data_IF_631460241310
#
_entry.id   IF_631460241310
#
_cell.length_a   1.000
_cell.length_b   1.000
_cell.length_c   1.000
_cell.angle_alpha   90.00
_cell.angle_beta   90.00
_cell.angle_gamma   90.00
#
_symmetry.space_group_name_H-M   'P 1'
#
loop_
_entity.id
_entity.type
_entity.pdbx_description
1 polymer ?
#
# COMPACT_ATOMS: atom_id res chain seq x y z
N UNK A 1 -12.18 -33.41 -11.50
CA UNK A 1 -11.96 -32.39 -11.48
C UNK A 1 -11.22 -31.38 -10.59
N UNK A 2 -10.56 -31.42 -9.97
CA UNK A 2 -9.72 -30.69 -8.93
C UNK A 2 -8.56 -30.69 -10.05
N UNK A 3 -7.63 -32.13 -10.52
CA UNK A 3 -6.99 -31.89 -11.47
C UNK A 3 -7.08 -30.94 -12.77
N UNK A 4 -8.16 -30.80 -13.33
CA UNK A 4 -8.51 -29.83 -14.40
C UNK A 4 -8.52 -28.45 -13.66
N UNK A 5 -8.40 -28.24 -12.54
CA UNK A 5 -8.79 -26.54 -12.13
C UNK A 5 -7.35 -26.49 -11.74
N UNK A 6 -6.30 -27.44 -11.51
CA UNK A 6 -4.82 -27.30 -11.21
C UNK A 6 -4.13 -26.95 -12.47
N UNK A 7 -4.27 -27.44 -13.69
CA UNK A 7 -3.70 -27.71 -14.77
C UNK A 7 -4.05 -25.71 -15.52
N UNK A 8 -5.46 -25.88 -15.46
CA UNK A 8 -6.14 -24.21 -15.69
C UNK A 8 -5.54 -23.13 -15.33
N UNK A 9 -4.78 -23.48 -13.76
CA UNK A 9 -4.45 -22.36 -12.68
C UNK A 9 -3.14 -22.41 -13.33
N UNK A 10 -1.89 -23.78 -13.63
CA UNK A 10 -0.92 -23.08 -14.04
C UNK A 10 -0.72 -22.88 -15.28
N UNK A 11 -1.58 -22.76 -16.68
CA UNK A 11 -1.17 -22.15 -18.01
C UNK A 11 -2.02 -20.81 -17.70
N UNK A 12 -3.07 -20.45 -16.45
CA UNK A 12 -2.92 -18.83 -16.28
C UNK A 12 -1.75 -18.11 -15.60
N UNK A 13 -1.17 -18.93 -14.83
CA UNK A 13 -0.02 -18.44 -14.60
C UNK A 13 1.73 -18.35 -15.38
N UNK A 14 1.14 -19.15 -16.21
CA UNK A 14 2.27 -19.34 -17.52
C UNK A 14 1.92 -18.12 -18.43
N UNK A 15 0.95 -18.11 -18.41
CA UNK A 15 0.34 -16.95 -19.63
C UNK A 15 0.23 -15.27 -18.73
N UNK A 16 0.74 -14.91 -17.61
CA UNK A 16 1.29 -13.95 -17.41
C UNK A 16 1.68 -13.39 -18.15
N UNK A 17 1.72 -12.48 -19.03
CA UNK A 17 2.77 -11.71 -20.33
C UNK A 17 3.74 -11.07 -19.13
N UNK A 18 4.95 -11.23 -19.35
CA UNK A 18 6.07 -11.11 -18.66
C UNK A 18 5.85 -9.15 -19.10
N UNK A 19 4.99 -8.44 -17.76
CA UNK A 19 4.78 -7.43 -17.34
C UNK A 19 6.39 -6.33 -17.56
N UNK A 20 6.49 -5.76 -18.67
CA UNK A 20 7.92 -5.51 -18.67
C UNK A 20 7.99 -4.04 -18.27
N UNK A 21 8.78 -3.97 -17.20
CA UNK A 21 8.85 -3.02 -16.03
C UNK A 21 8.93 -2.11 -16.59
N UNK A 22 8.02 -0.57 -16.48
CA UNK A 22 8.21 0.68 -16.90
C UNK A 22 9.16 1.20 -15.75
N UNK A 23 9.51 2.52 -16.12
CA UNK A 23 9.63 3.64 -15.78
C UNK A 23 8.50 4.32 -14.62
N UNK A 24 8.83 4.17 -13.75
CA UNK A 24 7.88 5.37 -12.69
C UNK A 24 8.44 6.57 -12.10
N UNK A 25 8.08 7.93 -12.24
CA UNK A 25 8.40 8.79 -11.62
C UNK A 25 8.43 9.36 -10.33
N UNK A 26 8.95 8.94 -9.29
CA UNK A 26 8.54 9.04 -7.80
C UNK A 26 9.52 10.31 -7.26
N UNK A 27 8.49 11.00 -6.34
CA UNK A 27 9.47 11.84 -6.12
C UNK A 27 10.17 11.74 -4.56
N UNK A 28 10.94 12.61 -4.78
CA UNK A 28 12.47 12.56 -3.04
C UNK A 28 11.51 12.84 -1.97
N UNK A 29 11.96 11.91 -0.64
CA UNK A 29 12.14 11.96 0.14
C UNK A 29 12.20 13.65 0.72
N UNK A 30 11.63 14.45 1.63
CA UNK A 30 12.09 16.15 1.73
C UNK A 30 12.36 16.23 3.49
N UNK A 31 12.06 14.92 4.15
CA UNK A 31 13.23 15.38 5.47
C UNK A 31 14.03 14.54 5.62
N UNK A 32 15.49 14.96 6.17
CA UNK A 32 16.43 14.55 6.54
C UNK A 32 16.54 14.66 7.98
N UNK A 33 17.38 13.50 8.62
CA UNK A 33 18.25 13.47 10.09
C UNK A 33 19.26 14.43 9.99
N UNK A 34 19.53 15.35 10.81
CA UNK A 34 20.57 16.32 10.85
C UNK A 34 21.94 14.99 11.49
N UNK A 35 23.32 14.93 10.87
CA UNK A 35 24.43 13.99 11.38
C UNK A 35 23.90 12.76 10.38
N UNK A 36 23.28 12.30 10.17
CA UNK A 36 22.85 10.97 9.26
C UNK A 36 23.32 11.61 7.42
N UNK A 37 23.12 10.27 7.03
CA UNK A 37 23.31 10.39 5.24
C UNK A 37 21.96 10.38 4.91
N UNK A 38 21.85 10.94 3.73
CA UNK A 38 20.13 10.89 3.19
C UNK A 38 20.51 10.83 1.37
N UNK A 39 19.63 10.10 0.94
CA UNK A 39 19.42 9.90 -0.43
C UNK A 39 18.65 11.11 -0.92
N UNK A 40 18.94 11.72 -1.72
CA UNK A 40 18.31 12.50 -2.39
C UNK A 40 18.05 11.99 -3.87
N UNK A 41 16.70 11.36 -4.19
CA UNK A 41 16.43 10.76 -5.66
C UNK A 41 15.68 11.89 -6.77
N UNK A 42 16.05 11.56 -7.67
CA UNK A 42 15.18 12.33 -8.98
C UNK A 42 15.53 11.50 -10.09
N UNK A 43 13.91 11.24 -10.53
CA UNK A 43 13.76 10.33 -11.84
C UNK A 43 13.61 11.24 -12.83
N UNK A 44 13.70 10.81 -13.93
CA UNK A 44 13.46 11.47 -15.43
C UNK A 44 13.45 10.27 -16.15
N UNK A 45 11.76 9.77 -16.31
CA UNK A 45 11.84 9.21 -17.44
C UNK A 45 12.04 9.12 -18.63
N UNK A 46 12.29 8.15 -19.80
CA UNK A 46 11.94 8.78 -21.04
C UNK A 46 10.70 8.44 -21.38
N UNK A 47 9.99 8.96 -22.43
CA UNK A 47 8.37 8.47 -22.87
C UNK A 47 8.63 7.72 -23.56
N UNK A 48 10.04 6.79 -24.12
CA UNK A 48 10.04 5.99 -25.23
C UNK A 48 11.30 5.20 -24.98
N UNK A 49 11.41 3.92 -24.10
CA UNK A 49 12.54 3.27 -23.39
C UNK A 49 13.17 3.09 -24.37
N UNK A 50 12.74 2.73 -25.51
CA UNK A 50 13.83 1.69 -26.60
C UNK A 50 14.71 3.17 -27.12
N UNK A 51 14.70 3.77 -27.16
CA UNK A 51 15.02 5.63 -28.29
C UNK A 51 16.70 5.68 -27.13
N UNK A 52 17.81 5.03 -27.66
CA UNK A 52 18.95 5.57 -27.29
C UNK A 52 19.08 6.85 -26.75
N UNK A 53 19.73 6.93 -26.00
CA UNK A 53 19.61 8.71 -25.26
C UNK A 53 21.44 8.57 -24.21
N UNK A 54 22.05 9.40 -24.67
CA UNK A 54 23.04 10.37 -23.73
C UNK A 54 22.42 11.65 -22.72
N UNK A 55 22.93 11.39 -21.31
CA UNK A 55 22.41 12.14 -20.45
C UNK A 55 23.20 12.40 -19.49
N UNK A 56 23.41 13.91 -19.09
CA UNK A 56 24.01 14.50 -18.00
C UNK A 56 23.22 14.96 -17.16
N UNK A 57 23.13 15.08 -15.67
CA UNK A 57 23.23 15.17 -14.91
C UNK A 57 24.04 16.97 -13.75
N UNK A 58 22.62 17.56 -13.66
CA UNK A 58 23.56 18.92 -12.87
C UNK A 58 22.54 18.52 -11.83
N UNK A 59 23.22 19.04 -10.51
CA UNK A 59 22.16 18.96 -9.17
C UNK A 59 22.92 20.45 -8.94
N UNK A 60 21.54 21.40 -8.64
CA UNK A 60 21.72 22.82 -8.03
C UNK A 60 21.42 23.00 -6.67
N UNK A 61 21.94 23.74 -5.79
CA UNK A 61 21.42 23.94 -4.04
C UNK A 61 20.94 25.35 -4.26
N UNK A 62 19.69 25.81 -3.58
CA UNK A 62 19.23 27.25 -3.39
C UNK A 62 19.09 27.15 -2.07
N UNK A 63 20.09 27.92 -0.66
CA UNK A 63 19.52 28.04 0.66
C UNK A 63 18.72 28.40 0.61
N UNK A 64 17.69 28.21 2.25
CA UNK A 64 16.27 28.83 2.27
C UNK A 64 16.52 30.59 2.75
N UNK A 65 15.96 31.35 1.96
CA UNK A 65 16.23 32.94 1.92
C UNK A 65 16.89 33.21 1.31
N UNK A 66 17.90 32.36 0.04
CA UNK A 66 18.82 32.75 -0.92
C UNK A 66 17.82 32.81 -2.08
N UNK A 67 18.63 34.00 -3.36
CA UNK A 67 17.47 34.09 -4.26
C UNK A 67 17.92 32.97 -5.47
N UNK A 68 19.51 32.97 -5.78
CA UNK A 68 20.11 32.27 -6.47
C UNK A 68 20.21 30.86 -5.97
N UNK A 69 20.53 29.66 -7.42
CA UNK A 69 21.17 28.93 -7.70
C UNK A 69 22.51 28.17 -7.69
N UNK A 70 23.27 27.63 -6.24
CA UNK A 70 24.46 26.98 -6.95
C UNK A 70 24.43 25.85 -7.58
N UNK A 71 25.10 25.83 -8.50
CA UNK A 71 25.84 24.72 -8.95
C UNK A 71 26.71 23.88 -7.90
N UNK A 72 26.31 22.62 -7.46
CA UNK A 72 26.78 21.95 -6.87
C UNK A 72 27.32 20.45 -7.09
N UNK A 73 26.68 19.83 -7.99
CA UNK A 73 27.45 18.65 -8.78
C UNK A 73 26.62 17.96 -9.99
N UNK A 74 27.89 17.36 -11.11
CA UNK A 74 28.10 16.98 -12.02
C UNK A 74 28.30 16.05 -12.76
N UNK A 75 27.36 14.94 -13.39
CA UNK A 75 27.52 13.78 -13.65
C UNK A 75 27.44 13.99 -14.99
N UNK A 76 28.83 13.60 -15.83
CA UNK A 76 28.79 13.15 -16.59
C UNK A 76 29.45 11.23 -17.32
N UNK A 77 28.58 10.27 -17.41
CA UNK A 77 28.75 9.31 -16.92
C UNK A 77 30.55 8.54 -17.83
N UNK A 78 31.11 8.43 -17.34
CA UNK A 78 31.11 7.88 -15.70
C UNK A 78 32.07 8.67 -14.79
N UNK A 79 31.88 10.19 -14.68
CA UNK A 79 32.38 11.18 -14.05
C UNK A 79 31.71 11.71 -12.86
N UNK A 80 31.35 10.91 -11.71
CA UNK A 80 30.68 12.51 -10.63
C UNK A 80 31.86 13.54 -10.63
N UNK A 81 31.20 14.91 -10.47
CA UNK A 81 32.17 15.91 -10.29
C UNK A 81 31.51 16.38 -8.88
N UNK A 82 31.93 16.90 -7.55
CA UNK A 82 31.51 17.67 -6.72
C UNK A 82 32.08 19.31 -7.44
N UNK A 83 31.66 20.17 -7.27
CA UNK A 83 31.82 21.69 -7.59
C UNK A 83 31.59 22.65 -6.75
N UNK A 84 31.07 22.52 -6.08
CA UNK A 84 31.24 23.36 -4.68
C UNK A 84 31.49 23.02 -2.87
N UNK A 85 32.54 23.56 -2.53
CA UNK A 85 33.77 23.57 -1.85
C UNK A 85 32.77 22.94 -0.34
N UNK A 86 31.40 23.42 -0.35
CA UNK A 86 30.76 23.27 0.99
C UNK A 86 30.30 22.03 0.74
N UNK A 87 30.13 21.15 -0.26
CA UNK A 87 29.69 20.07 -0.45
C UNK A 87 30.74 19.24 -0.59
N UNK A 88 32.01 19.33 -1.17
CA UNK A 88 33.03 18.63 -1.19
C UNK A 88 33.14 17.37 -0.06
N UNK A 89 33.64 15.81 -1.06
CA UNK A 89 34.00 14.94 0.04
C UNK A 89 32.67 14.12 0.91
N UNK A 90 31.52 15.09 0.49
CA UNK A 90 30.11 14.51 1.48
C UNK A 90 28.96 14.07 0.36
N UNK A 91 29.27 14.43 -1.04
CA UNK A 91 28.29 14.04 -2.17
C UNK A 91 28.89 12.38 -3.10
N UNK A 92 28.07 11.77 -3.00
CA UNK A 92 28.21 10.60 -3.87
C UNK A 92 27.10 10.39 -4.98
N UNK A 93 27.62 10.05 -6.19
CA UNK A 93 26.78 9.73 -7.15
C UNK A 93 25.82 7.93 -6.92
N UNK A 94 24.55 8.38 -6.46
CA UNK A 94 23.74 6.89 -6.65
C UNK A 94 22.62 6.53 -7.85
N UNK A 95 22.98 7.27 -8.50
CA UNK A 95 21.87 7.51 -9.65
C UNK A 95 22.10 5.83 -10.70
N UNK A 96 21.92 5.79 -11.87
CA UNK A 96 22.00 4.94 -13.19
C UNK A 96 23.29 4.69 -13.09
N UNK A 97 24.12 3.63 -12.97
CA UNK A 97 25.19 2.97 -12.93
C UNK A 97 25.59 2.35 -14.15
N UNK A 98 27.03 2.84 -14.87
CA UNK A 98 27.00 1.81 -15.76
C UNK A 98 26.23 2.13 -17.25
N UNK A 99 25.52 3.02 -17.21
CA UNK A 99 25.50 3.35 -18.73
C UNK A 99 25.07 4.78 -19.02
N UNK A 100 25.28 5.36 -20.21
CA UNK A 100 25.54 6.91 -20.91
C UNK A 100 23.81 7.38 -20.62
N UNK A 101 23.04 6.14 -20.29
CA UNK A 101 21.19 6.32 -20.56
C UNK A 101 20.71 6.78 -18.91
N UNK A 102 21.00 8.08 -18.43
CA UNK A 102 20.50 8.12 -17.06
C UNK A 102 19.36 8.34 -17.14
N UNK A 103 18.53 7.77 -16.06
CA UNK A 103 17.00 8.26 -15.94
C UNK A 103 17.04 8.15 -14.56
N UNK A 104 18.09 7.58 -13.46
CA UNK A 104 17.72 8.16 -12.26
C UNK A 104 18.91 8.95 -11.47
N UNK A 105 18.96 9.93 -11.69
CA UNK A 105 19.72 11.18 -10.75
C UNK A 105 20.04 11.18 -9.81
N UNK A 106 20.11 10.29 -8.57
CA UNK A 106 19.93 10.43 -7.34
C UNK A 106 21.40 10.54 -7.26
N UNK A 107 21.51 11.27 -5.79
CA UNK A 107 22.66 11.79 -4.64
C UNK A 107 22.93 11.79 -3.51
N UNK A 108 23.69 11.01 -2.77
CA UNK A 108 24.17 10.78 -2.05
C UNK A 108 24.46 11.78 -1.04
N UNK A 109 23.93 12.23 0.31
CA UNK A 109 24.58 13.71 1.13
C UNK A 109 24.90 12.77 2.48
N UNK A 110 26.46 12.73 2.85
CA UNK A 110 27.13 12.31 3.60
C UNK A 110 26.87 13.68 4.71
N UNK A 111 26.60 12.92 6.20
CA UNK A 111 26.63 13.85 7.34
C UNK A 111 25.80 15.15 7.28
N UNK A 112 24.30 15.09 7.13
CA UNK A 112 23.60 15.88 6.93
C UNK A 112 23.50 17.32 7.86
N UNK A 113 23.74 18.45 7.36
CA UNK A 113 23.50 19.49 8.65
C UNK A 113 22.17 20.60 8.65
N UNK A 114 21.88 21.07 9.31
CA UNK A 114 20.75 22.14 9.18
C UNK A 114 21.46 23.22 8.15
N UNK A 115 22.74 23.52 7.60
CA UNK A 115 22.56 24.42 6.43
C UNK A 115 22.41 23.98 5.17
N UNK A 116 22.00 22.75 5.25
CA UNK A 116 21.84 21.52 3.45
C UNK A 116 20.16 22.22 3.70
N UNK A 117 19.56 22.83 4.73
CA UNK A 117 18.35 22.86 4.37
C UNK A 117 18.01 23.74 3.49
N UNK A 118 16.81 23.85 1.66
CA UNK A 118 16.87 24.45 1.23
C UNK A 118 16.20 23.83 -0.25
N UNK A 119 16.03 24.37 -1.19
CA UNK A 119 15.95 23.89 -2.55
C UNK A 119 16.56 22.97 -3.29
N UNK A 120 16.66 21.72 -3.66
CA UNK A 120 17.55 21.21 -4.52
C UNK A 120 16.77 21.35 -5.76
N UNK A 121 18.00 21.13 -7.28
CA UNK A 121 17.29 21.57 -8.34
C UNK A 121 18.00 20.12 -9.26
N UNK A 122 17.35 19.29 -9.70
CA UNK A 122 18.08 18.24 -10.69
C UNK A 122 17.99 18.34 -11.86
N UNK A 123 19.05 18.56 -12.65
CA UNK A 123 18.49 19.06 -14.13
C UNK A 123 18.84 18.10 -14.83
N UNK A 124 18.61 17.63 -16.08
CA UNK A 124 18.70 16.21 -16.94
C UNK A 124 19.23 17.04 -17.75
N UNK A 125 19.91 17.08 -18.55
CA UNK A 125 20.34 17.42 -20.31
C UNK A 125 20.47 16.10 -21.04
N UNK A 126 19.40 15.85 -21.76
CA UNK A 126 19.09 14.66 -22.25
C UNK A 126 19.19 14.69 -24.00
N UNK A 127 20.40 14.06 -24.71
CA UNK A 127 20.55 14.16 -26.08
C UNK A 127 19.48 12.37 -26.45
N UNK A 128 18.37 12.39 -27.21
CA UNK A 128 18.01 11.14 -27.92
C UNK A 128 18.53 11.22 -28.83
N UNK A 129 19.08 9.59 -29.22
CA UNK A 129 19.29 9.76 -30.80
C UNK A 129 18.47 8.35 -31.69
N UNK A 130 17.68 9.84 -32.22
CA UNK A 130 16.52 9.24 -32.57
C UNK A 130 16.83 8.97 -34.52
N UNK A 131 16.06 8.17 -35.81
CA UNK A 131 16.54 8.03 -36.73
C UNK A 131 16.56 9.07 -37.87
N UNK A 132 15.90 10.01 -37.19
CA UNK A 132 15.88 11.14 -38.66
C UNK A 132 16.52 12.16 -38.07
N UNK A 133 16.98 12.73 -36.44
CA UNK A 133 17.58 13.64 -36.38
C UNK A 133 17.71 13.93 -34.56
N UNK A 134 18.82 14.17 -34.05
CA UNK A 134 18.86 14.08 -32.47
C UNK A 134 17.93 14.74 -32.20
N UNK A 135 17.04 14.60 -30.90
CA UNK A 135 16.71 15.79 -29.71
C UNK A 135 17.29 15.89 -28.59
N UNK A 136 17.23 17.07 -28.37
CA UNK A 136 17.74 17.92 -26.95
C UNK A 136 16.67 17.82 -25.85
N UNK A 137 16.81 17.58 -24.70
CA UNK A 137 15.72 17.72 -23.93
C UNK A 137 16.43 17.92 -22.67
N UNK A 138 15.69 19.31 -21.96
CA UNK A 138 16.15 19.72 -20.79
C UNK A 138 15.20 19.35 -19.69
N UNK A 139 15.47 18.67 -18.65
CA UNK A 139 14.16 18.69 -17.14
C UNK A 139 14.76 18.62 -16.18
N UNK A 140 13.98 19.55 -15.69
CA UNK A 140 13.78 20.24 -14.06
C UNK A 140 12.78 19.58 -13.61
N UNK A 141 13.25 19.59 -12.54
CA UNK A 141 12.91 18.92 -10.95
C UNK A 141 13.16 19.54 -9.94
N UNK A 142 12.50 20.21 -8.46
CA UNK A 142 12.85 20.55 -7.29
C UNK A 142 12.24 19.84 -6.79
N UNK A 143 13.62 19.74 -5.49
CA UNK A 143 13.14 18.83 -4.03
C UNK A 143 12.95 20.14 -3.10
N UNK A 144 12.35 20.12 -2.15
CA UNK A 144 12.45 21.02 -0.71
C UNK A 144 12.93 19.82 0.17
N UNK A 145 14.65 20.45 0.62
CA UNK A 145 14.67 19.37 1.79
C UNK A 145 14.69 20.34 3.00
N UNK A 146 13.68 19.42 3.99
CA UNK A 146 13.77 20.11 5.32
C UNK A 146 14.74 19.56 6.62
N UNK A 147 15.66 19.52 7.09
CA UNK A 147 16.72 18.99 8.09
C UNK A 147 16.12 19.15 9.29
N UNK A 148 15.49 18.30 10.10
CA UNK A 148 15.19 17.78 10.88
C UNK A 148 15.93 17.00 12.42
N UNK A 149 16.14 17.76 13.76
CA UNK A 149 16.98 16.55 14.48
C UNK A 149 16.77 15.09 14.96
N UNK A 150 15.16 14.76 14.62
CA UNK A 150 14.70 13.35 14.94
C UNK A 150 13.98 13.22 14.13
N UNK A 151 13.94 11.62 13.10
CA UNK A 151 12.96 11.60 12.53
C UNK A 151 11.31 11.50 12.54
N UNK A 152 10.35 12.04 12.21
CA UNK A 152 9.36 12.35 11.93
C UNK A 152 8.39 10.78 11.25
N UNK A 153 7.47 10.31 12.44
CA UNK A 153 6.99 9.44 11.51
C UNK A 153 5.91 10.15 10.65
N UNK A 154 6.07 9.36 9.54
CA UNK A 154 5.06 9.63 8.58
C UNK A 154 3.58 9.81 8.96
N UNK A 155 2.66 10.97 9.22
CA UNK A 155 1.29 11.31 9.62
C UNK A 155 0.48 10.11 9.20
N UNK A 156 0.75 9.66 8.02
CA UNK A 156 -0.14 9.15 7.10
C UNK A 156 -0.11 7.57 7.63
N UNK A 157 1.03 6.93 8.16
CA UNK A 157 1.53 5.92 8.57
C UNK A 157 0.21 5.55 9.50
N UNK A 158 0.68 6.48 11.05
CA UNK A 158 -0.14 6.92 11.95
C UNK A 158 -1.56 6.47 12.25
N UNK A 159 -1.79 7.34 11.18
CA UNK A 159 -3.17 7.64 11.19
C UNK A 159 -3.80 6.54 10.55
N UNK A 160 -3.24 5.51 9.64
CA UNK A 160 -3.79 4.49 8.96
C UNK A 160 -3.73 3.39 9.97
N UNK A 161 -2.68 3.24 10.76
CA UNK A 161 -2.66 2.29 11.56
C UNK A 161 -4.14 2.50 12.92
N UNK A 162 -4.24 3.48 13.12
CA UNK A 162 -5.14 3.81 14.33
C UNK A 162 -6.49 3.91 13.47
N UNK A 163 -6.77 4.34 12.40
CA UNK A 163 -8.27 3.76 11.62
C UNK A 163 -8.11 2.06 11.58
N UNK A 164 -7.64 1.39 10.61
CA UNK A 164 -7.45 -0.03 11.16
C UNK A 164 -8.01 -0.37 12.14
N UNK A 165 -7.59 -0.40 13.23
CA UNK A 165 -8.27 -0.92 14.61
C UNK A 165 -9.59 -0.07 15.00
N UNK A 166 -9.58 0.87 14.60
CA UNK A 166 -10.88 1.52 14.74
C UNK A 166 -12.05 0.69 14.12
N UNK A 167 -11.95 0.77 12.72
CA UNK A 167 -12.84 -0.30 12.05
C UNK A 167 -12.63 -1.65 12.19
N UNK A 168 -11.61 -2.10 12.72
CA UNK A 168 -11.73 -3.63 13.17
C UNK A 168 -12.94 -3.76 14.46
N UNK A 169 -12.82 -2.84 15.33
CA UNK A 169 -13.37 -2.70 16.73
C UNK A 169 -15.08 -2.70 16.30
N UNK A 170 -15.17 -1.59 15.68
CA UNK A 170 -16.74 -1.20 15.40
C UNK A 170 -17.37 -2.45 14.41
N UNK A 171 -16.48 -3.00 13.55
CA UNK A 171 -17.23 -4.31 12.56
C UNK A 171 -17.31 -5.13 13.75
N UNK A 172 -16.73 -5.62 14.88
CA UNK A 172 -16.67 -6.74 15.39
C UNK A 172 -17.53 -6.16 16.64
N UNK A 173 -17.87 -5.05 17.09
CA UNK A 173 -19.11 -4.92 18.08
C UNK A 173 -20.40 -4.80 17.40
N UNK A 174 -20.14 -4.93 15.95
CA UNK A 174 -21.92 -4.53 15.22
C UNK A 174 -22.16 -6.08 14.78
N UNK A 175 -21.16 -6.99 14.38
CA UNK A 175 -21.37 -8.26 14.14
C UNK A 175 -21.69 -8.96 15.85
N UNK A 176 -20.78 -9.02 17.22
CA UNK A 176 -21.42 -9.13 18.01
C UNK A 176 -23.11 -8.78 18.65
N UNK A 177 -23.30 -7.78 18.19
CA UNK A 177 -24.66 -7.33 18.37
C UNK A 177 -25.84 -7.88 17.47
N UNK A 178 -25.50 -8.20 16.14
CA UNK A 178 -26.06 -9.08 15.16
C UNK A 178 -26.45 -10.32 15.60
N UNK A 179 -25.04 -10.78 16.07
CA UNK A 179 -25.55 -12.46 16.81
C UNK A 179 -26.39 -12.15 18.19
N UNK A 180 -25.97 -11.35 19.07
CA UNK A 180 -27.15 -11.17 20.29
C UNK A 180 -28.44 -11.03 19.89
N UNK A 181 -28.85 -10.49 18.44
CA UNK A 181 -30.17 -10.01 18.42
C UNK A 181 -30.73 -11.19 17.48
N UNK A 182 -29.82 -11.55 16.83
CA UNK A 182 -30.30 -13.42 16.12
C UNK A 182 -30.81 -14.51 17.54
N UNK A 183 -29.56 -14.40 18.41
CA UNK A 183 -29.80 -15.71 19.28
C UNK A 183 -31.01 -15.26 20.04
N UNK A 184 -31.31 -13.88 20.97
CA UNK A 184 -32.21 -13.84 21.09
C UNK A 184 -33.87 -14.01 20.99
N UNK A 185 -33.94 -13.82 19.15
CA UNK A 185 -35.08 -13.83 18.51
C UNK A 185 -35.07 -15.05 18.08
N UNK A 186 -33.98 -15.90 18.04
CA UNK A 186 -33.92 -17.51 17.59
C UNK A 186 -34.39 -18.08 18.78
N UNK A 187 -33.94 -18.06 19.91
CA UNK A 187 -34.56 -18.68 21.38
C UNK A 187 -36.02 -18.41 21.81
N UNK A 188 -36.38 -17.11 21.72
CA UNK A 188 -37.43 -16.70 21.56
C UNK A 188 -38.87 -17.47 20.45
N UNK A 189 -38.33 -17.99 19.21
CA UNK A 189 -38.84 -18.51 18.19
C UNK A 189 -38.91 -20.12 18.91
N UNK A 190 -37.92 -20.60 19.39
CA UNK A 190 -37.50 -22.03 19.59
C UNK A 190 -38.31 -22.66 21.00
N UNK A 191 -38.39 -21.68 22.21
CA UNK A 191 -39.39 -21.50 22.88
C UNK A 191 -40.84 -21.87 22.57
N UNK A 192 -40.92 -21.15 21.92
CA UNK A 192 -42.78 -21.10 20.90
C UNK A 192 -42.67 -22.70 20.06
N UNK A 193 -41.74 -22.72 19.29
CA UNK A 193 -41.88 -23.84 18.74
C UNK A 193 -41.99 -25.32 19.98
N UNK A 194 -41.55 -25.31 20.84
CA UNK A 194 -41.19 -26.22 21.95
C UNK A 194 -42.67 -26.75 22.38
N UNK A 195 -43.08 -25.68 22.93
CA UNK A 195 -44.54 -25.03 23.62
C UNK A 195 -45.27 -25.78 22.81
N UNK A 196 -45.83 -25.31 21.37
CA UNK A 196 -46.39 -26.06 20.22
C UNK A 196 -46.33 -27.49 20.01
N UNK A 197 -45.19 -28.10 20.21
CA UNK A 197 -45.09 -29.59 20.12
C UNK A 197 -45.73 -30.36 21.50
N UNK A 198 -45.45 -29.77 22.52
CA UNK A 198 -45.85 -30.20 23.67
C UNK A 198 -47.14 -30.20 23.70
N UNK A 199 -47.86 -29.27 23.20
CA UNK A 199 -49.47 -29.02 23.31
C UNK A 199 -50.01 -30.39 22.25
N UNK A 200 -49.28 -30.47 21.22
CA UNK A 200 -49.45 -31.12 20.33
C UNK A 200 -49.73 -32.55 21.13
N UNK A 201 -48.34 -32.82 21.40
CA UNK A 201 -48.53 -34.26 22.25
C UNK A 201 -49.99 -34.49 23.30
N UNK A 202 -49.96 -33.10 24.16
CA UNK A 202 -50.98 -33.35 25.12
C UNK A 202 -52.24 -33.90 24.39
N UNK A 203 -52.52 -33.28 23.14
CA UNK A 203 -54.20 -33.13 22.42
C UNK A 203 -54.00 -34.62 21.75
N UNK A 204 -53.07 -35.61 21.40
CA UNK A 204 -52.46 -36.35 20.67
C UNK A 204 -53.00 -37.77 22.00
N UNK A 205 -52.26 -37.16 23.20
CA UNK A 205 -52.67 -38.16 23.95
C UNK A 205 -54.16 -38.33 24.42
N UNK A 206 -54.42 -37.31 24.64
CA UNK A 206 -56.02 -37.16 24.91
C UNK A 206 -56.98 -37.87 24.08
N UNK A 207 -57.04 -37.93 22.95
CA UNK A 207 -57.28 -38.51 21.50
C UNK A 207 -56.77 -39.86 21.81
N UNK A 208 -55.82 -40.44 22.01
CA UNK A 208 -55.32 -41.85 22.29
C UNK A 208 -56.02 -42.44 23.25
N UNK A 209 -56.33 -41.38 24.12
CA UNK A 209 -57.50 -42.06 25.11
C UNK A 209 -58.35 -42.32 25.16
N UNK A 210 -58.50 -44.16 24.82
CA UNK A 210 -60.13 -44.54 24.43
C UNK A 210 -60.95 -44.75 25.17
N UNK A 211 -62.06 -44.09 25.35
CA UNK A 211 -63.24 -44.70 25.65
C UNK A 211 -63.39 -46.52 26.57
N UNK A 212 -62.94 -45.57 27.45
CA UNK A 212 -63.23 -47.23 28.97
C UNK A 212 -64.15 -46.96 29.89
N UNK A 213 -65.20 -46.34 29.38
CA UNK A 213 -66.46 -46.29 30.34
C UNK A 213 -67.36 -46.18 29.96
N UNK A 214 -67.77 -47.39 29.27
CA UNK A 214 -69.42 -48.11 28.60
C UNK A 214 -69.74 -49.28 28.94
N UNK A 215 -69.41 -49.91 30.12
CA UNK A 215 -70.26 -51.06 30.58
C UNK A 215 -70.39 -52.29 29.66
N UNK A 216 -69.79 -53.65 30.22
CA UNK A 216 -70.15 -54.72 29.47
C UNK A 216 -69.72 -55.33 31.31
N UNK A 217 -71.19 -55.75 31.65
CA UNK A 217 -71.00 -57.20 32.48
C UNK A 217 -72.28 -57.19 33.29
N UNK A 218 -73.20 -58.43 32.74
CA UNK A 218 -74.64 -58.65 33.41
C UNK A 218 -74.09 -59.64 34.63
N UNK A 219 -75.22 -59.24 35.16
CA UNK A 219 -75.64 -60.76 36.14
C UNK A 219 -75.44 -61.02 37.77
N UNK A 220 -76.05 -61.00 38.37
CA UNK A 220 -77.20 -62.06 39.55
C UNK A 220 -76.18 -61.54 41.01
N UNK A 221 -76.90 -61.00 42.17
CA UNK A 221 -77.61 -61.81 43.11
C UNK A 221 -78.32 -61.33 44.13
N UNK A 222 -79.54 -61.38 44.53
CA UNK A 222 -80.04 -61.87 45.52
C UNK A 222 -81.59 -61.95 46.00
N UNK A 223 -82.18 -62.75 46.18
CA UNK A 223 -82.98 -63.68 46.90
C UNK A 223 -84.46 -64.17 45.74
#
# INVERSE_FOLDING_TARGET
>A
MIQQLLSSLLVFVLCVPHCHGGCAEVDSMTEAVAGESFLMGCISCKRREEVPAYTTVDWHFRATGEEEYIHIFHYDHPHPNTLHEDFNDRLEWQGTMGSKDVQIGAIFIHNVTFNDTGTYRCTFQRTLFLPLDNEYITVEKEVELTVVAEANRELLSVVSEIMMYVLIVVLQLWMIVVLIHCYNKIWAEHEARDARKALRARKLALIKEPLDSKDNCDGVLLE
#
